data_IF_985075942650
#
_entry.id   IF_985075942650
#
_cell.length_a   1.000
_cell.length_b   1.000
_cell.length_c   1.000
_cell.angle_alpha   90.00
_cell.angle_beta   90.00
_cell.angle_gamma   90.00
#
_symmetry.space_group_name_H-M   'P 1'
#
loop_
_entity.id
_entity.type
_entity.pdbx_description
1 polymer ?
#
# COMPACT_ATOMS: atom_id res chain seq x y z
N UNK A 1 -9.13 -42.51 75.31
CA UNK A 1 -8.70 -42.69 74.22
C UNK A 1 -9.31 -42.53 72.86
N UNK A 2 -9.32 -41.29 72.39
CA UNK A 2 -10.62 -41.99 71.27
C UNK A 2 -10.63 -40.01 70.21
N UNK A 3 -9.71 -39.41 70.38
CA UNK A 3 -9.91 -38.17 69.38
C UNK A 3 -8.20 -37.89 68.68
N UNK A 4 -7.26 -38.57 69.15
CA UNK A 4 -5.74 -38.45 68.56
C UNK A 4 -6.02 -39.50 67.02
N UNK A 5 -6.61 -40.17 66.67
CA UNK A 5 -6.89 -41.01 65.59
C UNK A 5 -7.28 -40.54 64.23
N UNK A 6 -8.32 -39.71 64.67
CA UNK A 6 -8.64 -38.33 63.50
C UNK A 6 -7.43 -37.25 62.52
N UNK A 7 -6.56 -37.19 63.13
CA UNK A 7 -5.71 -36.30 62.95
C UNK A 7 -4.55 -36.15 62.14
N UNK A 8 -4.37 -37.60 62.25
CA UNK A 8 -3.60 -38.22 61.37
C UNK A 8 -4.03 -38.44 59.84
N UNK A 9 -5.10 -39.00 59.74
CA UNK A 9 -5.86 -39.18 58.47
C UNK A 9 -5.88 -38.04 57.31
N UNK A 10 -5.64 -36.84 57.95
CA UNK A 10 -5.65 -35.74 57.03
C UNK A 10 -4.34 -35.18 56.67
N UNK A 11 -3.11 -35.70 56.94
CA UNK A 11 -1.94 -35.62 56.57
C UNK A 11 -1.49 -35.72 55.49
N UNK A 12 -2.41 -37.13 55.12
CA UNK A 12 -1.76 -38.10 53.78
C UNK A 12 -2.02 -37.86 52.52
N UNK A 13 -3.60 -36.99 52.68
CA UNK A 13 -4.19 -36.62 51.68
C UNK A 13 -4.02 -35.39 50.91
N UNK A 14 -2.95 -34.84 50.77
CA UNK A 14 -2.59 -33.51 50.62
C UNK A 14 -0.70 -33.51 49.44
N UNK A 15 -0.46 -35.08 49.21
CA UNK A 15 0.79 -35.43 48.98
C UNK A 15 0.74 -35.44 47.48
N UNK A 16 -0.47 -35.22 46.65
CA UNK A 16 -1.04 -36.10 45.46
C UNK A 16 -1.59 -34.93 44.40
N UNK A 17 -0.61 -33.70 44.83
CA UNK A 17 -0.65 -32.48 44.03
C UNK A 17 0.12 -32.54 42.33
N UNK A 18 -0.58 -33.63 41.61
CA UNK A 18 -0.13 -33.65 40.15
C UNK A 18 1.04 -32.68 39.90
N UNK A 19 2.16 -32.82 39.55
CA UNK A 19 3.42 -32.43 38.53
C UNK A 19 2.69 -32.68 37.45
N UNK A 20 1.32 -31.85 36.54
CA UNK A 20 1.01 -32.15 35.77
C UNK A 20 2.47 -30.96 35.04
N UNK A 21 3.51 -31.73 34.54
CA UNK A 21 4.42 -30.61 33.31
C UNK A 21 3.54 -30.44 32.50
N UNK A 22 3.20 -29.14 32.54
CA UNK A 22 2.51 -28.11 31.15
C UNK A 22 3.69 -28.58 30.26
N UNK A 23 4.45 -29.62 29.54
CA UNK A 23 4.69 -29.33 28.45
C UNK A 23 4.15 -28.09 27.72
N UNK A 24 4.67 -26.80 27.90
CA UNK A 24 4.58 -26.39 26.37
C UNK A 24 5.47 -26.51 25.61
N UNK A 25 4.86 -27.04 24.86
CA UNK A 25 5.43 -27.44 22.96
C UNK A 25 6.08 -26.36 23.05
N UNK A 26 7.28 -26.05 23.39
CA UNK A 26 8.35 -24.76 22.42
C UNK A 26 8.03 -24.59 21.21
N UNK A 27 7.18 -23.78 20.65
CA UNK A 27 7.06 -23.82 19.66
C UNK A 27 8.68 -23.64 18.73
N UNK A 28 9.07 -22.83 19.18
CA UNK A 28 10.26 -23.28 18.27
C UNK A 28 11.19 -24.50 18.80
N UNK A 29 11.41 -25.29 17.95
CA UNK A 29 12.40 -26.48 17.99
C UNK A 29 13.80 -25.73 17.63
N UNK A 30 15.08 -25.75 18.14
CA UNK A 30 16.10 -25.56 18.28
C UNK A 30 16.95 -26.74 17.23
N UNK A 31 17.53 -26.46 16.15
CA UNK A 31 17.78 -27.44 15.08
C UNK A 31 19.73 -26.89 14.91
N UNK A 32 20.37 -27.37 14.65
CA UNK A 32 21.47 -27.58 14.16
C UNK A 32 21.82 -27.69 12.56
N UNK A 33 22.19 -26.85 11.88
CA UNK A 33 22.28 -26.99 10.16
C UNK A 33 23.60 -26.41 10.04
N UNK A 34 23.94 -26.54 8.68
CA UNK A 34 25.29 -26.07 8.07
C UNK A 34 24.99 -24.85 7.31
N UNK A 35 25.75 -24.00 7.25
CA UNK A 35 25.46 -23.45 6.14
C UNK A 35 26.89 -23.37 5.13
N UNK A 36 26.26 -23.49 3.36
CA UNK A 36 26.67 -23.78 2.23
C UNK A 36 26.82 -23.04 1.05
N UNK A 37 27.90 -21.80 1.28
CA UNK A 37 28.33 -21.25 0.44
C UNK A 37 28.29 -21.41 -1.05
N UNK A 38 29.30 -22.62 -1.02
CA UNK A 38 29.42 -23.91 -2.15
C UNK A 38 28.39 -24.05 -2.81
N UNK A 39 27.06 -23.83 -2.61
CA UNK A 39 26.31 -24.41 -3.28
C UNK A 39 26.16 -23.43 -4.27
N UNK A 40 25.94 -24.24 -5.16
CA UNK A 40 25.38 -23.59 -6.59
C UNK A 40 23.82 -23.85 -7.06
N UNK A 41 23.00 -22.53 -7.34
CA UNK A 41 21.92 -22.91 -7.73
C UNK A 41 21.51 -22.27 -8.95
N UNK A 42 20.53 -23.60 -9.58
CA UNK A 42 20.28 -22.80 -11.42
C UNK A 42 18.43 -23.24 -10.67
N UNK A 43 18.45 -22.06 -11.75
CA UNK A 43 16.82 -21.97 -12.01
C UNK A 43 16.68 -21.77 -13.04
N UNK A 44 15.78 -22.52 -13.76
CA UNK A 44 15.36 -22.57 -15.44
C UNK A 44 16.97 -22.87 -16.15
N UNK A 45 17.59 -23.70 -15.96
CA UNK A 45 19.09 -23.68 -16.35
C UNK A 45 19.54 -22.71 -16.25
N UNK A 46 19.25 -21.06 -15.54
CA UNK A 46 20.60 -20.16 -15.56
C UNK A 46 21.03 -19.92 -13.99
N UNK A 47 21.83 -19.72 -13.66
CA UNK A 47 22.62 -19.85 -12.61
C UNK A 47 21.79 -18.48 -11.90
N UNK A 48 21.28 -18.86 -10.91
CA UNK A 48 21.03 -17.32 -9.75
C UNK A 48 21.97 -17.56 -8.00
N UNK A 49 22.17 -16.22 -7.73
CA UNK A 49 22.79 -15.64 -6.60
C UNK A 49 21.57 -15.78 -5.52
N UNK A 50 21.51 -15.97 -4.46
CA UNK A 50 20.64 -15.82 -3.05
C UNK A 50 21.90 -15.05 -2.45
N UNK A 51 21.42 -14.49 -1.50
CA UNK A 51 21.72 -13.35 -0.55
C UNK A 51 22.25 -13.84 0.82
N UNK A 52 21.82 -15.39 0.80
CA UNK A 52 22.39 -16.24 2.14
C UNK A 52 22.70 -17.31 1.58
N UNK A 53 23.68 -17.90 2.04
CA UNK A 53 24.08 -19.36 1.75
C UNK A 53 22.65 -20.34 1.93
N UNK A 54 22.93 -21.31 1.57
CA UNK A 54 22.11 -22.32 1.42
C UNK A 54 22.17 -23.26 2.75
N UNK A 55 20.88 -23.29 3.47
CA UNK A 55 21.02 -24.30 4.95
C UNK A 55 20.75 -25.70 4.53
N UNK A 56 21.69 -26.53 5.22
CA UNK A 56 21.30 -27.61 5.07
C UNK A 56 20.58 -28.14 6.71
N UNK A 57 19.67 -29.28 6.82
CA UNK A 57 19.17 -29.71 7.89
C UNK A 57 18.65 -30.86 7.94
N UNK A 58 19.02 -31.79 8.38
CA UNK A 58 18.77 -33.26 8.77
C UNK A 58 18.99 -33.61 6.75
N UNK A 59 20.22 -33.13 5.89
CA UNK A 59 20.15 -33.57 4.94
C UNK A 59 19.32 -32.67 3.87
N UNK A 60 18.44 -32.03 4.15
CA UNK A 60 17.69 -31.29 2.96
C UNK A 60 17.99 -29.53 3.05
N UNK A 61 17.69 -29.16 1.89
CA UNK A 61 18.47 -27.51 1.73
C UNK A 61 17.38 -26.59 1.65
N UNK A 62 17.56 -25.80 2.78
CA UNK A 62 16.55 -25.00 2.97
C UNK A 62 16.71 -23.48 2.55
N UNK A 63 16.15 -22.76 1.47
CA UNK A 63 16.54 -21.66 0.73
C UNK A 63 14.82 -20.73 1.19
N UNK A 64 16.17 -19.39 0.98
CA UNK A 64 15.05 -18.17 1.05
C UNK A 64 13.95 -18.01 0.28
N UNK A 65 12.63 -18.55 0.90
CA UNK A 65 11.24 -18.74 -0.37
C UNK A 65 11.13 -17.48 -0.66
N UNK A 66 11.16 -16.00 -0.15
CA UNK A 66 11.51 -14.88 -0.22
C UNK A 66 12.03 -14.77 -1.88
N UNK A 67 13.41 -14.86 -1.73
CA UNK A 67 14.09 -14.61 -3.03
C UNK A 67 13.84 -15.72 -4.20
N UNK A 68 13.55 -17.17 -3.69
CA UNK A 68 13.02 -18.15 -4.79
C UNK A 68 11.60 -17.84 -5.36
N UNK A 69 10.82 -17.15 -4.29
CA UNK A 69 9.46 -16.57 -5.16
C UNK A 69 9.63 -15.61 -5.95
N UNK A 70 10.56 -14.76 -5.43
CA UNK A 70 10.26 -13.74 -6.66
C UNK A 70 10.79 -13.76 -7.83
N UNK A 71 12.56 -14.70 -7.82
CA UNK A 71 12.60 -14.90 -8.95
C UNK A 71 12.03 -16.18 -9.59
N UNK A 72 10.90 -17.00 -9.20
CA UNK A 72 10.30 -17.64 -10.13
C UNK A 72 8.93 -16.46 -10.51
N UNK A 73 9.16 -15.44 -10.14
CA UNK A 73 7.50 -14.43 -10.71
C UNK A 73 6.39 -15.14 -9.55
N UNK A 74 6.87 -15.19 -8.75
CA UNK A 74 5.59 -15.40 -7.70
C UNK A 74 5.95 -14.03 -6.44
N UNK A 75 4.63 -13.77 -6.09
CA UNK A 75 4.33 -12.72 -4.86
C UNK A 75 4.60 -13.57 -3.45
N UNK A 76 5.47 -13.67 -2.57
CA UNK A 76 5.67 -14.17 -1.11
C UNK A 76 4.98 -13.15 -0.23
N UNK A 77 4.13 -13.66 0.53
CA UNK A 77 3.53 -12.69 1.75
C UNK A 77 3.52 -13.95 3.02
N UNK A 78 3.84 -13.30 3.94
CA UNK A 78 3.90 -13.86 5.47
C UNK A 78 2.61 -13.31 6.13
N UNK A 79 1.62 -13.52 6.06
CA UNK A 79 0.61 -13.24 7.27
C UNK A 79 0.86 -13.64 8.64
N UNK A 80 1.89 -12.65 9.74
CA UNK A 80 1.77 -13.10 10.98
C UNK A 80 0.57 -13.57 12.01
N UNK A 81 -0.59 -13.21 11.11
CA UNK A 81 -1.19 -13.07 12.18
C UNK A 81 -1.59 -14.77 12.65
N UNK A 82 -2.44 -15.49 11.38
CA UNK A 82 -2.45 -16.73 11.52
C UNK A 82 -1.35 -17.46 10.95
N UNK A 83 0.32 -17.17 11.20
CA UNK A 83 1.02 -17.87 10.27
C UNK A 83 1.24 -18.35 9.38
N UNK A 84 0.37 -17.44 8.49
CA UNK A 84 0.04 -18.76 6.85
C UNK A 84 0.98 -17.68 5.84
N UNK A 85 1.87 -18.24 5.00
CA UNK A 85 2.55 -17.78 3.78
C UNK A 85 2.00 -18.31 2.93
N UNK A 86 1.68 -17.26 2.14
CA UNK A 86 0.72 -17.41 0.40
C UNK A 86 1.77 -16.98 -0.63
N UNK A 87 1.72 -18.08 -1.16
CA UNK A 87 2.57 -18.15 -2.67
C UNK A 87 1.76 -18.18 -3.88
N UNK A 88 2.06 -16.64 -4.65
CA UNK A 88 0.88 -16.47 -5.44
C UNK A 88 1.89 -15.95 -6.61
N UNK A 89 1.77 -16.78 -7.61
CA UNK A 89 2.26 -16.86 -9.00
C UNK A 89 1.64 -15.67 -9.68
N UNK A 90 2.98 -14.99 -9.91
CA UNK A 90 2.44 -13.37 -10.60
C UNK A 90 2.17 -13.68 -12.30
N UNK A 91 3.07 -14.71 -12.98
CA UNK A 91 3.02 -15.08 -14.28
C UNK A 91 1.77 -15.57 -14.63
N UNK A 92 0.45 -15.11 -15.15
CA UNK A 92 -0.32 -15.93 -15.87
C UNK A 92 0.38 -16.45 -17.31
N UNK A 93 0.30 -17.67 -16.78
CA UNK A 93 1.51 -18.48 -18.49
C UNK A 93 0.65 -18.21 -19.31
N UNK A 94 -0.95 -17.12 -19.75
CA UNK A 94 -1.58 -17.38 -21.39
C UNK A 94 -1.46 -15.65 -21.36
N UNK A 95 -0.52 -14.68 -20.79
CA UNK A 95 -0.12 -13.61 -20.57
C UNK A 95 0.46 -13.45 -21.67
N UNK A 96 0.16 -12.37 -22.98
CA UNK A 96 1.07 -12.27 -23.86
C UNK A 96 2.65 -11.32 -22.86
N UNK A 97 3.61 -11.82 -23.41
CA UNK A 97 4.72 -10.99 -23.07
C UNK A 97 4.94 -9.60 -23.67
N UNK A 98 4.07 -8.87 -24.83
CA UNK A 98 4.80 -7.79 -25.59
C UNK A 98 4.79 -6.41 -25.01
N UNK A 99 5.49 -5.93 -24.52
CA UNK A 99 5.95 -4.58 -24.34
C UNK A 99 5.48 -3.69 -25.12
N UNK A 100 4.54 -3.70 -25.59
CA UNK A 100 3.94 -2.46 -26.33
C UNK A 100 3.43 -1.56 -25.68
N UNK A 101 4.22 -0.03 -25.99
CA UNK A 101 3.40 0.96 -25.03
C UNK A 101 2.01 1.22 -25.66
N UNK A 102 0.82 0.53 -24.52
CA UNK A 102 -0.60 0.83 -25.37
C UNK A 102 -1.00 1.77 -24.28
N UNK A 103 -0.28 2.79 -24.26
CA UNK A 103 -0.81 4.12 -23.47
C UNK A 103 -1.57 5.01 -24.53
N UNK A 104 -2.75 4.87 -24.61
CA UNK A 104 -3.72 5.08 -25.24
C UNK A 104 -4.64 6.06 -25.68
N UNK A 105 -4.84 6.32 -24.48
CA UNK A 105 -6.28 7.38 -24.09
C UNK A 105 -5.78 7.95 -22.97
N UNK A 106 -6.15 9.49 -22.42
CA UNK A 106 -5.98 10.64 -21.29
C UNK A 106 -7.70 10.04 -20.80
N UNK A 107 -7.75 10.64 -19.49
CA UNK A 107 -8.66 10.43 -18.78
C UNK A 107 -8.58 11.64 -17.60
N UNK A 108 -9.57 12.61 -16.77
CA UNK A 108 -9.82 12.99 -15.57
C UNK A 108 -9.97 12.74 -14.21
N UNK A 109 -9.87 12.49 -13.49
CA UNK A 109 -10.76 11.78 -12.08
C UNK A 109 -12.02 12.82 -11.99
N UNK A 110 -13.00 12.22 -12.08
CA UNK A 110 -14.00 12.99 -11.29
C UNK A 110 -14.66 12.46 -9.38
N UNK A 111 -14.01 11.17 -9.53
CA UNK A 111 -13.97 10.61 -7.65
C UNK A 111 -13.12 9.75 -7.37
N UNK A 112 -11.68 10.21 -7.19
CA UNK A 112 -10.85 9.14 -6.86
C UNK A 112 -11.03 8.37 -5.28
N UNK A 113 -11.26 7.60 -5.63
CA UNK A 113 -11.31 6.55 -4.01
C UNK A 113 -10.27 5.69 -3.30
N UNK A 114 -9.29 5.20 -2.48
CA UNK A 114 -8.70 4.96 -1.80
C UNK A 114 -9.34 3.74 -1.29
N UNK A 115 -9.31 1.99 -1.42
CA UNK A 115 -9.76 1.10 -0.75
C UNK A 115 -8.59 -0.31 -0.11
N UNK A 116 -8.96 -0.41 0.91
CA UNK A 116 -8.09 -2.08 0.87
C UNK A 116 -8.82 -2.86 -0.04
N UNK A 117 -8.41 -3.78 -1.22
CA UNK A 117 -8.52 -5.25 -1.17
C UNK A 117 -8.05 -6.34 -1.42
N UNK A 118 -8.83 -7.34 -1.10
CA UNK A 118 -8.31 -8.35 -1.15
C UNK A 118 -7.99 -9.00 -2.33
N UNK A 119 -7.26 -9.64 -2.67
CA UNK A 119 -6.44 -10.29 -3.66
C UNK A 119 -5.79 -11.72 -3.36
N UNK A 120 -5.84 -12.42 -3.97
CA UNK A 120 -5.21 -13.84 -3.58
C UNK A 120 -4.85 -14.25 -2.20
N UNK A 121 -5.63 -14.18 -1.70
CA UNK A 121 -5.59 -13.98 0.04
C UNK A 121 -5.20 -13.01 0.80
N UNK A 122 -4.37 -12.34 0.15
CA UNK A 122 -4.16 -11.00 0.79
C UNK A 122 -4.44 -9.28 0.74
N UNK A 123 -4.26 -8.66 1.77
CA UNK A 123 -4.93 -7.35 1.41
C UNK A 123 -4.20 -6.05 1.01
N UNK A 124 -4.39 -5.47 -0.29
CA UNK A 124 -3.63 -4.55 -0.54
C UNK A 124 -4.42 -3.48 -0.50
N UNK A 125 -3.73 -1.95 -0.46
CA UNK A 125 -3.89 -0.51 -0.76
C UNK A 125 -4.33 -0.41 -2.30
N UNK A 126 -5.76 -0.28 -2.56
CA UNK A 126 -6.10 0.32 -4.56
C UNK A 126 -6.54 1.47 -4.18
N UNK A 127 -6.02 2.57 -5.22
CA UNK A 127 -6.66 3.69 -5.92
C UNK A 127 -7.59 3.89 -7.01
N UNK A 128 -9.20 3.53 -7.15
CA UNK A 128 -9.71 3.30 -7.83
C UNK A 128 -10.37 5.12 -8.05
N UNK A 129 -10.46 4.72 -9.12
CA UNK A 129 -11.19 6.58 -9.91
C UNK A 129 -12.10 6.37 -11.06
N UNK A 130 -13.19 6.76 -11.46
CA UNK A 130 -13.72 7.06 -12.62
C UNK A 130 -13.20 8.34 -13.17
N UNK A 131 -13.64 8.30 -14.49
CA UNK A 131 -13.85 9.28 -15.80
C UNK A 131 -14.35 10.79 -15.60
N UNK A 132 -14.20 11.62 -15.53
CA UNK A 132 -15.04 12.94 -15.80
C UNK A 132 -15.78 13.15 -16.83
N UNK A 133 -14.67 12.68 -17.90
CA UNK A 133 -15.38 13.23 -19.76
C UNK A 133 -15.82 11.98 -20.36
N UNK A 134 -16.17 10.96 -19.88
CA UNK A 134 -17.18 10.27 -20.29
C UNK A 134 -18.30 9.61 -20.02
N UNK A 135 -19.77 9.63 -20.99
CA UNK A 135 -20.69 8.72 -20.09
C UNK A 135 -20.46 7.12 -19.58
N UNK A 136 -19.54 6.63 -19.75
CA UNK A 136 -19.17 5.44 -19.15
C UNK A 136 -19.23 5.72 -17.76
N UNK A 137 -19.67 5.11 -17.02
CA UNK A 137 -18.83 4.02 -16.04
C UNK A 137 -18.03 3.62 -15.14
N UNK A 138 -16.89 3.65 -16.31
CA UNK A 138 -15.18 2.91 -16.56
C UNK A 138 -14.55 3.26 -15.37
N UNK A 139 -14.61 1.77 -14.41
CA UNK A 139 -13.46 1.97 -13.51
C UNK A 139 -12.06 1.88 -13.65
N UNK A 140 -11.14 2.57 -13.46
CA UNK A 140 -10.23 2.50 -13.30
C UNK A 140 -9.05 2.43 -12.13
N UNK A 141 -8.56 1.32 -12.12
CA UNK A 141 -7.47 1.08 -11.15
C UNK A 141 -5.87 1.48 -11.40
N UNK A 142 -5.46 1.82 -10.21
CA UNK A 142 -3.87 2.99 -10.43
C UNK A 142 -2.94 1.63 -10.59
N UNK A 143 -2.53 2.02 -12.14
CA UNK A 143 -0.95 0.96 -12.57
C UNK A 143 -0.28 0.27 -11.57
N UNK A 144 0.32 1.03 -10.25
CA UNK A 144 1.24 0.93 -9.36
C UNK A 144 0.75 0.03 -8.31
N UNK A 145 -0.46 0.13 -7.75
CA UNK A 145 -0.59 -0.49 -7.04
C UNK A 145 -1.37 -2.60 -7.21
N UNK A 146 -1.64 -2.13 -8.81
CA UNK A 146 -2.22 -3.72 -9.40
C UNK A 146 -0.51 -4.38 -9.70
N UNK A 147 0.59 -3.75 -9.57
CA UNK A 147 2.37 -3.77 -9.85
C UNK A 147 1.91 -4.20 -8.64
N UNK A 148 1.77 -3.45 -7.42
CA UNK A 148 1.86 -3.64 -6.18
C UNK A 148 1.01 -5.11 -5.33
N UNK A 149 0.10 -5.49 -5.89
CA UNK A 149 -0.52 -6.87 -5.97
C UNK A 149 0.27 -8.02 -6.55
N UNK A 150 0.73 -7.71 -7.49
CA UNK A 150 1.82 -8.85 -8.38
C UNK A 150 0.87 -9.22 -9.39
N UNK A 151 0.40 -8.36 -10.09
CA UNK A 151 -0.45 -8.37 -11.04
C UNK A 151 0.40 -8.13 -12.57
N UNK A 152 0.95 -9.13 -13.80
CA UNK A 152 1.62 -8.95 -14.70
C UNK A 152 0.80 -7.74 -15.41
N UNK A 153 1.29 -6.04 -15.80
CA UNK A 153 0.53 -5.31 -16.35
C UNK A 153 1.35 -4.91 -17.80
N UNK A 154 2.42 -5.45 -18.40
CA UNK A 154 2.89 -4.87 -19.00
C UNK A 154 1.88 -5.51 -20.51
N UNK A 155 1.35 -5.70 -20.85
CA UNK A 155 0.23 -6.27 -21.79
C UNK A 155 -0.91 -5.64 -21.98
N UNK A 156 -1.06 -4.81 -20.75
CA UNK A 156 -2.17 -4.46 -20.28
C UNK A 156 -2.52 -2.81 -21.51
N UNK A 157 -3.56 -2.48 -21.95
CA UNK A 157 -4.14 -0.83 -21.93
C UNK A 157 -3.76 -0.20 -21.02
N UNK A 158 -3.27 0.92 -20.62
CA UNK A 158 -2.54 2.16 -20.06
C UNK A 158 -3.37 3.11 -20.63
N UNK A 159 -3.87 3.91 -19.40
CA UNK A 159 -4.24 5.50 -19.30
C UNK A 159 -3.66 6.16 -18.39
N UNK A 160 -3.54 7.80 -19.23
CA UNK A 160 -2.73 8.10 -17.86
C UNK A 160 -4.11 9.38 -17.61
N UNK A 161 -3.40 9.93 -16.07
CA UNK A 161 -4.89 10.48 -15.61
C UNK A 161 -4.21 11.97 -15.43
N UNK A 162 -4.83 12.93 -15.99
CA UNK A 162 -4.56 14.48 -16.58
C UNK A 162 -3.66 15.21 -15.45
N UNK A 163 -4.27 14.70 -13.69
CA UNK A 163 -3.96 15.61 -12.91
C UNK A 163 -2.83 14.93 -12.34
N UNK A 164 -2.87 13.88 -12.12
CA UNK A 164 -1.43 13.18 -10.79
C UNK A 164 -0.25 12.61 -12.13
N UNK A 165 -0.68 12.41 -13.32
CA UNK A 165 -0.03 11.82 -14.40
C UNK A 165 0.57 10.21 -14.33
N UNK A 166 -0.67 9.85 -13.43
CA UNK A 166 -0.17 8.10 -12.85
C UNK A 166 -1.10 7.02 -14.40
N UNK A 167 -0.81 5.93 -14.42
CA UNK A 167 -1.16 5.17 -15.14
C UNK A 167 -2.10 4.41 -14.78
N UNK A 168 -3.08 3.95 -15.18
CA UNK A 168 -4.21 3.52 -14.93
C UNK A 168 -4.42 1.90 -15.79
N UNK A 169 -4.92 0.95 -15.76
CA UNK A 169 -5.86 0.44 -16.33
C UNK A 169 -7.21 0.33 -15.96
N UNK A 170 -8.22 0.40 -17.24
CA UNK A 170 -9.95 -0.17 -16.37
C UNK A 170 -10.32 -1.36 -16.64
N UNK A 171 -11.06 -1.29 -15.21
CA UNK A 171 -11.96 -2.85 -14.91
C UNK A 171 -12.01 -3.99 -16.00
N UNK A 172 -12.49 -3.31 -17.18
CA UNK A 172 -12.44 -4.03 -18.61
C UNK A 172 -11.46 -4.96 -18.87
N UNK A 173 -10.27 -3.92 -18.90
CA UNK A 173 -9.00 -4.50 -19.59
C UNK A 173 -8.52 -5.33 -18.23
N UNK A 174 -8.40 -5.03 -17.05
CA UNK A 174 -8.03 -6.04 -15.91
C UNK A 174 -8.62 -7.65 -16.43
N UNK A 175 -10.03 -7.33 -16.24
CA UNK A 175 -10.50 -8.90 -16.54
C UNK A 175 -9.96 -9.46 -17.62
N UNK A 176 -9.49 -9.15 -18.76
CA UNK A 176 -8.73 -9.96 -19.69
C UNK A 176 -7.63 -10.42 -19.13
N UNK A 177 -7.09 -10.32 -18.28
CA UNK A 177 -6.01 -11.02 -17.91
C UNK A 177 -5.90 -11.57 -16.44
N UNK A 178 -6.79 -11.37 -16.12
CA UNK A 178 -6.62 -12.01 -14.55
C UNK A 178 -7.86 -13.03 -14.39
N UNK A 179 -7.38 -14.22 -13.71
CA UNK A 179 -8.92 -15.14 -13.30
C UNK A 179 -9.89 -14.34 -12.10
N UNK A 180 -9.39 -13.77 -11.63
CA UNK A 180 -10.33 -12.79 -10.26
C UNK A 180 -9.82 -11.42 -10.40
N UNK A 181 -11.26 -10.90 -9.76
CA UNK A 181 -10.69 -9.36 -9.67
C UNK A 181 -10.67 -8.77 -8.34
N UNK A 182 -9.87 -8.12 -7.94
CA UNK A 182 -8.97 -7.31 -6.46
C UNK A 182 -10.89 -7.32 -5.63
N UNK A 183 -11.24 -7.60 -4.76
CA UNK A 183 -12.51 -7.31 -3.95
C UNK A 183 -12.49 -6.58 -3.22
N UNK A 184 -12.93 -5.73 -2.96
CA UNK A 184 -13.78 -4.91 -1.48
C UNK A 184 -13.35 -5.30 -0.34
N UNK A 185 -12.79 -5.00 0.76
CA UNK A 185 -12.84 -5.71 2.00
C UNK A 185 -13.81 -4.49 2.73
N UNK A 186 -15.11 -5.01 3.12
CA UNK A 186 -15.81 -4.21 4.14
C UNK A 186 -15.00 -3.95 5.51
N UNK A 187 -13.84 -3.33 5.53
CA UNK A 187 -12.96 -2.99 7.17
C UNK A 187 -13.77 -1.47 7.56
N UNK A 188 -14.99 -2.28 8.80
CA UNK A 188 -15.28 -0.73 8.98
C UNK A 188 -14.81 -0.45 10.34
N UNK A 189 -13.09 -1.04 10.14
CA UNK A 189 -12.53 -0.57 11.28
C UNK A 189 -11.70 0.58 10.78
N UNK A 190 -11.25 1.11 10.09
CA UNK A 190 -11.36 2.33 9.32
C UNK A 190 -12.29 3.13 9.30
N UNK A 191 -12.65 3.86 10.38
CA UNK A 191 -13.29 5.57 10.50
C UNK A 191 -12.77 6.27 9.23
N UNK A 192 -12.10 6.32 8.92
CA UNK A 192 -11.87 7.14 7.71
C UNK A 192 -12.08 7.09 6.57
N UNK A 193 -12.13 7.89 5.07
CA UNK A 193 -12.50 7.35 4.43
C UNK A 193 -11.13 7.37 3.00
N UNK A 194 -9.53 7.05 3.68
CA UNK A 194 -8.52 7.41 2.86
C UNK A 194 -7.72 5.84 3.40
N UNK A 195 -6.95 5.30 2.96
CA UNK A 195 -6.04 4.42 3.10
C UNK A 195 -4.45 4.65 3.22
N UNK A 196 -3.27 4.14 4.01
CA UNK A 196 -2.17 4.46 3.76
C UNK A 196 -1.54 3.32 3.24
N UNK A 197 -0.93 3.91 2.05
CA UNK A 197 -0.28 2.45 1.35
C UNK A 197 1.20 1.97 1.74
N UNK A 198 1.93 1.22 1.73
CA UNK A 198 3.35 1.06 1.94
C UNK A 198 3.93 0.83 3.21
N UNK A 199 2.85 1.22 4.38
CA UNK A 199 3.17 1.31 5.85
C UNK A 199 2.67 0.13 6.35
N UNK A 200 3.77 -0.31 7.40
CA UNK A 200 3.29 -1.36 8.11
C UNK A 200 3.65 -1.27 9.59
N UNK A 201 4.14 0.29 9.85
CA UNK A 201 4.70 -0.05 11.35
C UNK A 201 3.57 1.08 11.99
N UNK A 202 2.98 0.46 13.00
CA UNK A 202 1.64 1.06 13.65
C UNK A 202 1.89 2.43 14.41
N UNK A 203 2.95 2.83 14.61
CA UNK A 203 3.39 4.20 15.51
C UNK A 203 3.49 5.54 14.05
N UNK A 204 3.84 4.79 12.53
CA UNK A 204 4.35 6.00 11.99
C UNK A 204 2.35 6.02 11.24
N UNK A 205 1.63 4.87 11.47
CA UNK A 205 0.16 5.05 10.73
C UNK A 205 -0.40 5.39 11.53
N UNK A 206 -0.64 5.58 12.97
CA UNK A 206 -0.79 6.36 14.09
C UNK A 206 -0.57 7.81 14.25
N UNK A 207 0.46 8.26 13.76
CA UNK A 207 1.15 9.54 13.54
C UNK A 207 0.24 10.02 12.64
N UNK A 208 0.56 9.70 11.19
CA UNK A 208 -0.09 9.97 10.01
C UNK A 208 -1.67 10.40 10.13
N UNK A 209 -2.38 8.96 11.07
CA UNK A 209 -4.12 9.33 11.22
C UNK A 209 -3.86 10.48 12.06
N UNK A 210 -3.00 11.13 13.33
CA UNK A 210 -3.54 11.68 14.04
C UNK A 210 -3.39 13.26 13.55
N UNK A 211 -2.51 13.46 12.16
CA UNK A 211 -2.23 14.61 11.68
C UNK A 211 -3.74 15.04 10.85
N UNK A 212 -3.84 13.57 9.91
CA UNK A 212 -5.28 13.87 8.98
C UNK A 212 -6.19 14.56 9.60
N UNK A 213 -6.15 13.63 11.01
CA UNK A 213 -7.65 14.19 12.07
C UNK A 213 -7.50 15.15 12.36
N UNK A 214 -6.12 15.44 12.54
CA UNK A 214 -6.22 16.96 13.33
C UNK A 214 -6.12 18.40 12.01
N UNK A 215 -5.93 18.46 11.15
CA UNK A 215 -6.02 18.95 9.99
C UNK A 215 -7.75 19.24 9.19
N UNK A 216 -7.94 18.31 9.18
CA UNK A 216 -9.51 18.05 9.09
C UNK A 216 -10.30 19.23 9.82
N UNK A 217 -10.17 18.63 11.93
CA UNK A 217 -10.85 19.23 12.47
C UNK A 217 -10.24 20.83 13.00
N UNK A 218 -9.26 21.03 12.96
CA UNK A 218 -8.66 22.45 13.45
C UNK A 218 -9.58 23.43 12.25
N UNK A 219 -9.85 23.07 10.54
CA UNK A 219 -11.05 23.34 9.99
C UNK A 219 -12.03 24.11 10.97
N UNK A 220 -12.82 23.89 12.03
CA UNK A 220 -13.49 23.98 12.37
C UNK A 220 -13.65 25.21 13.57
N UNK A 221 -12.35 25.04 14.11
CA UNK A 221 -12.36 26.01 15.58
C UNK A 221 -11.73 27.26 15.27
N UNK A 222 -11.53 27.63 14.10
CA UNK A 222 -10.39 29.09 13.77
C UNK A 222 -11.51 29.41 13.11
N UNK A 223 -12.87 29.42 12.72
CA UNK A 223 -13.78 30.05 12.09
C UNK A 223 -14.80 30.28 13.12
N UNK A 224 -14.98 30.70 14.43
CA UNK A 224 -15.62 31.25 15.40
C UNK A 224 -15.42 32.48 15.38
N UNK A 225 -14.47 33.25 14.72
CA UNK A 225 -14.20 34.94 14.46
C UNK A 225 -14.92 35.16 13.29
N UNK A 226 -16.08 35.94 13.20
CA UNK A 226 -16.74 36.68 12.25
C UNK A 226 -15.83 37.64 11.82
N UNK A 227 -15.10 37.13 10.51
CA UNK A 227 -15.03 37.94 9.86
C UNK A 227 -14.15 37.43 8.11
N UNK A 228 -14.08 36.34 8.40
CA UNK A 228 -12.81 35.51 7.20
C UNK A 228 -13.33 35.27 6.04
N UNK A 229 -13.31 35.89 5.36
CA UNK A 229 -14.02 35.28 3.59
C UNK A 229 -13.64 34.21 3.18
N UNK A 230 -12.54 33.68 3.84
CA UNK A 230 -11.48 32.38 3.28
C UNK A 230 -11.95 31.22 4.56
N UNK A 231 -12.08 30.04 3.81
CA UNK A 231 -13.12 28.50 4.29
C UNK A 231 -11.92 28.01 3.19
N UNK A 232 -11.71 26.68 4.63
CA UNK A 232 -11.22 25.48 2.90
C UNK A 232 -11.68 24.30 3.91
N UNK A 233 -12.00 23.23 3.28
CA UNK A 233 -12.19 21.60 3.73
C UNK A 233 -11.36 20.75 2.63
N UNK A 234 -11.06 19.81 3.75
CA UNK A 234 -9.76 18.88 3.18
C UNK A 234 -10.88 16.83 3.38
N UNK A 235 -10.82 16.38 2.11
CA UNK A 235 -11.43 15.08 2.36
C UNK A 235 -9.80 14.54 1.81
N UNK A 236 -9.14 13.43 2.57
CA UNK A 236 -8.22 12.82 2.15
C UNK A 236 -8.63 11.55 1.35
N UNK A 237 -7.89 11.53 0.33
CA UNK A 237 -7.87 10.81 -0.50
C UNK A 237 -6.77 9.57 -0.41
N UNK A 238 -5.66 9.71 -0.49
CA UNK A 238 -4.53 7.96 -0.12
C UNK A 238 -3.68 9.00 0.28
N UNK A 239 -2.67 7.90 1.31
CA UNK A 239 -0.95 8.30 1.58
C UNK A 239 -0.76 7.33 0.96
N UNK A 240 0.33 7.39 0.54
CA UNK A 240 1.19 6.38 0.02
C UNK A 240 2.93 6.81 0.09
N UNK A 241 3.28 5.56 0.93
CA UNK A 241 4.84 5.71 1.60
C UNK A 241 5.70 6.16 0.17
N UNK A 242 6.74 6.62 0.31
CA UNK A 242 7.51 6.47 -1.08
C UNK A 242 9.10 5.80 -0.91
N UNK A 243 9.64 5.86 -1.69
CA UNK A 243 11.27 5.25 -2.00
C UNK A 243 11.93 5.81 -0.53
N UNK A 244 11.88 6.99 -0.03
CA UNK A 244 12.11 7.51 1.57
C UNK A 244 11.32 6.70 2.82
N UNK A 245 12.24 6.10 3.43
CA UNK A 245 11.65 5.57 4.42
C UNK A 245 10.49 6.09 5.40
N UNK A 246 10.69 7.13 5.93
CA UNK A 246 9.99 8.13 6.40
C UNK A 246 9.27 9.80 5.47
N UNK A 247 9.00 9.19 4.43
CA UNK A 247 8.47 10.35 3.45
C UNK A 247 7.12 9.59 2.97
N UNK A 248 5.73 10.46 2.78
CA UNK A 248 4.77 9.77 2.12
C UNK A 248 3.98 11.17 1.27
N UNK A 249 3.45 10.67 0.17
CA UNK A 249 2.76 11.31 -0.89
C UNK A 249 1.10 11.60 -0.61
N UNK A 250 1.14 12.68 0.05
CA UNK A 250 -0.85 12.25 0.42
C UNK A 250 -1.17 13.10 -0.76
N UNK A 251 -2.39 12.62 -0.78
CA UNK A 251 -3.16 13.22 -2.05
C UNK A 251 -4.75 13.27 -1.13
N UNK A 252 -4.58 14.88 -1.61
CA UNK A 252 -6.44 15.31 -0.77
C UNK A 252 -7.20 15.57 -1.88
N UNK A 253 -8.62 15.69 -1.64
CA UNK A 253 -9.27 16.88 -2.34
C UNK A 253 -9.68 18.02 -1.31
N UNK A 254 -9.36 19.29 -2.08
CA UNK A 254 -9.75 20.55 -1.26
C UNK A 254 -10.93 21.28 -1.42
N UNK A 255 -11.88 21.15 -1.14
CA UNK A 255 -12.91 22.68 -1.58
C UNK A 255 -12.50 24.00 -0.34
N UNK A 256 -12.50 24.84 -1.20
CA UNK A 256 -11.76 26.00 -1.18
C UNK A 256 -13.19 26.99 -1.25
N UNK A 257 -13.89 28.19 0.17
CA UNK A 257 -14.72 28.87 0.13
C UNK A 257 -14.34 30.48 0.09
N UNK A 258 -14.43 31.20 -0.73
CA UNK A 258 -13.10 32.39 -0.89
C UNK A 258 -14.26 33.58 -1.36
N UNK A 259 -14.82 34.82 -1.04
CA UNK A 259 -15.61 35.68 -1.15
C UNK A 259 -16.65 34.89 -2.44
N UNK A 260 -17.46 34.31 -1.39
CA UNK A 260 -18.38 33.79 -2.49
C UNK A 260 -18.41 32.71 -3.30
N UNK A 261 -16.86 32.41 -3.66
CA UNK A 261 -16.53 31.84 -4.60
C UNK A 261 -16.24 30.44 -4.28
N UNK A 262 -16.64 29.38 -4.24
CA UNK A 262 -16.26 27.92 -4.16
C UNK A 262 -15.46 27.38 -5.43
N UNK A 263 -13.86 26.77 -4.79
CA UNK A 263 -12.73 26.01 -5.74
C UNK A 263 -13.14 24.72 -5.23
N UNK A 264 -12.74 23.97 -6.23
CA UNK A 264 -12.03 22.42 -5.84
C UNK A 264 -11.18 21.75 -6.72
N UNK A 265 -10.28 21.83 -6.16
CA UNK A 265 -8.85 21.50 -6.23
C UNK A 265 -8.52 19.95 -5.87
N UNK A 266 -7.49 18.92 -6.58
CA UNK A 266 -6.99 18.01 -5.90
C UNK A 266 -5.50 18.53 -5.61
N UNK A 267 -4.94 18.69 -4.69
CA UNK A 267 -3.77 18.48 -3.94
C UNK A 267 -3.34 17.32 -3.49
N UNK A 268 -1.71 17.61 -3.94
CA UNK A 268 -0.65 16.35 -3.46
C UNK A 268 0.28 17.51 -2.15
N UNK A 269 0.91 16.67 -1.45
CA UNK A 269 2.02 17.22 -0.82
C UNK A 269 2.11 16.22 0.10
N UNK A 270 3.98 16.12 0.12
CA UNK A 270 4.83 14.99 0.52
C UNK A 270 4.90 15.61 2.58
N UNK A 271 4.32 14.15 2.90
CA UNK A 271 4.79 14.75 4.39
C UNK A 271 5.77 13.93 4.64
N UNK A 272 6.77 14.13 5.81
CA UNK A 272 7.83 13.69 6.48
C UNK A 272 7.61 13.55 7.70
N UNK A 273 7.81 12.57 8.16
CA UNK A 273 8.15 12.27 9.64
C UNK A 273 9.10 12.31 10.23
N UNK A 274 9.34 12.80 11.36
CA UNK A 274 10.68 12.82 11.98
C UNK A 274 10.54 12.43 13.70
N UNK A 275 10.89 11.88 14.28
CA UNK A 275 10.79 10.69 15.45
C UNK A 275 11.42 12.17 16.27
N UNK A 276 10.49 12.34 17.27
CA UNK A 276 10.56 13.39 18.64
C UNK A 276 11.60 13.20 19.33
N UNK A 277 11.97 11.80 19.76
CA UNK A 277 13.59 11.77 20.16
C UNK A 277 13.44 10.42 20.06
N UNK A 278 14.84 9.87 20.38
CA UNK A 278 15.77 8.77 19.86
C UNK A 278 14.83 7.53 20.30
N UNK A 279 14.56 7.63 21.68
CA UNK A 279 14.08 6.66 22.20
C UNK A 279 12.12 6.85 22.27
N UNK A 280 11.87 7.94 21.45
CA UNK A 280 10.14 8.13 22.13
C UNK A 280 9.70 7.41 20.87
N UNK A 281 8.22 6.55 20.98
CA UNK A 281 7.81 6.26 19.77
C UNK A 281 6.52 7.90 18.95
N UNK A 282 7.08 8.42 19.79
CA UNK A 282 6.11 10.08 18.80
C UNK A 282 7.17 10.58 17.60
N UNK A 283 6.08 10.91 16.98
CA UNK A 283 6.47 11.07 15.53
C UNK A 283 5.98 12.99 15.42
N UNK A 284 6.79 13.37 14.80
CA UNK A 284 5.57 14.89 14.18
C UNK A 284 6.13 14.94 12.97
N UNK A 285 5.31 15.41 11.98
CA UNK A 285 4.94 15.50 10.85
C UNK A 285 5.08 16.79 10.32
N UNK A 286 6.12 17.04 9.18
CA UNK A 286 6.17 18.14 8.27
C UNK A 286 5.53 17.94 7.25
N UNK A 287 5.23 18.95 6.51
CA UNK A 287 4.49 19.39 4.83
C UNK A 287 5.76 19.86 4.27
N UNK A 288 5.38 19.43 3.31
CA UNK A 288 6.52 20.09 2.13
C UNK A 288 5.93 19.46 0.84
N UNK A 289 6.31 20.50 -0.39
CA UNK A 289 6.01 20.10 -1.79
C UNK A 289 4.56 20.34 -2.06
N UNK A 290 3.54 21.09 -1.58
CA UNK A 290 2.26 21.21 -1.75
C UNK A 290 2.12 21.80 -3.25
N UNK A 291 1.13 20.69 -3.74
CA UNK A 291 1.04 21.04 -5.49
C UNK A 291 -0.30 21.12 -5.82
N UNK A 292 -1.38 22.47 -6.30
CA UNK A 292 -2.42 22.20 -6.95
C UNK A 292 -2.34 21.30 -8.30
N UNK A 293 -2.69 20.24 -8.50
CA UNK A 293 -2.88 19.42 -9.46
C UNK A 293 -3.49 20.00 -10.55
N UNK A 294 -4.68 21.00 -10.36
CA UNK A 294 -5.73 21.55 -11.47
C UNK A 294 -4.91 22.42 -11.71
N UNK A 295 -3.94 23.50 -10.77
CA UNK A 295 -3.37 24.34 -11.58
C UNK A 295 -2.16 24.13 -12.47
N UNK A 296 -1.39 22.73 -12.08
CA UNK A 296 -0.04 22.55 -13.14
C UNK A 296 -1.14 21.93 -14.05
N UNK A 297 -2.33 21.25 -14.14
CA UNK A 297 -2.95 20.81 -15.46
C UNK A 297 -3.34 22.25 -16.38
N UNK A 298 -3.63 23.03 -16.39
CA UNK A 298 -4.04 24.44 -16.66
C UNK A 298 -2.61 25.12 -17.24
N UNK A 299 -1.84 24.71 -16.65
CA UNK A 299 -0.24 25.48 -16.73
C UNK A 299 0.12 24.43 -18.09
N UNK A 300 0.25 23.08 -18.00
CA UNK A 300 1.03 22.31 -18.90
C UNK A 300 -0.43 22.30 -20.13
N UNK A 301 -1.55 22.48 -20.23
CA UNK A 301 -2.32 22.73 -21.22
C UNK A 301 -2.02 23.73 -21.89
N UNK A 302 -1.88 25.13 -21.42
CA UNK A 302 -1.80 26.02 -21.90
C UNK A 302 0.05 26.51 -22.49
N UNK A 303 1.08 25.25 -21.96
CA UNK A 303 2.28 25.76 -22.40
C UNK A 303 1.99 24.68 -23.53
N UNK A 304 1.64 23.35 -23.94
CA UNK A 304 1.58 22.73 -25.40
C UNK A 304 0.57 23.55 -26.38
N UNK A 305 -0.54 24.45 -25.79
CA UNK A 305 -0.91 25.36 -26.69
C UNK A 305 -0.12 26.55 -27.35
N UNK A 306 0.65 26.87 -27.06
CA UNK A 306 1.44 27.64 -26.89
C UNK A 306 2.96 27.46 -27.87
N UNK A 307 3.40 25.80 -27.29
CA UNK A 307 4.25 24.83 -28.58
C UNK A 307 3.69 24.76 -29.80
N UNK A 308 2.86 24.33 -29.76
CA UNK A 308 2.06 24.20 -30.83
C UNK A 308 1.74 25.24 -31.44
N UNK A 309 1.16 26.12 -31.28
CA UNK A 309 1.13 27.58 -31.99
C UNK A 309 2.45 27.76 -32.50
N UNK A 310 3.58 27.61 -31.78
CA UNK A 310 5.27 28.22 -32.20
C UNK A 310 5.54 27.21 -33.62
N UNK A 311 4.95 25.87 -33.40
CA UNK A 311 5.16 25.17 -34.80
C UNK A 311 4.29 25.47 -35.99
N UNK A 312 3.30 26.20 -35.85
CA UNK A 312 2.46 26.43 -37.31
C UNK A 312 2.95 27.68 -37.28
N UNK A 313 3.53 28.69 -36.89
CA UNK A 313 4.50 29.58 -37.59
C UNK A 313 5.89 29.30 -37.60
N UNK A 314 6.70 28.48 -37.31
CA UNK A 314 8.00 28.18 -37.91
C UNK A 314 8.21 27.93 -39.36
N UNK A 315 8.42 29.02 -40.49
CA UNK A 315 8.73 28.66 -41.93
C UNK A 315 9.30 27.41 -41.99
N UNK A 316 8.89 26.87 -43.03
CA UNK A 316 9.38 25.36 -43.62
C UNK A 316 10.59 25.85 -44.20
N UNK A 317 11.92 25.96 -43.42
CA UNK A 317 13.17 26.21 -44.54
C UNK A 317 13.54 25.00 -45.28
N UNK A 318 13.58 25.95 -46.86
CA UNK A 318 13.44 25.20 -47.58
C UNK A 318 14.00 23.67 -48.36
#
# INVERSE_FOLDING_TARGET
MRQWKRVIAMGVLLSGTFTAGVYANDVLQRVEAYLRPDFKIVLNGNPVQLSGPTLIYEGSSYLPLKELGNLMGANIIFKDINKTIYINSRINTEQPAEEKDLTTDQFKFRNPTSMIVKFLGAEYPLLQANAEDLSSSLVYYRLSDLRRMGIDTSAMKKSKEKLTEELYVTEAELKRFVKQLPTQTYNNTFKDRYVIGGEVNTKKIEAIQGYIKTSMNSQDKDNRDRDRDFRYTSRPIMVDKTENENEYQYLFYQTTYFNGTTSNRYITTKLTLTKMERDSDAYTINLSGWTDLNEQLDVRERRKEEEEAKKILEPVKP
#
